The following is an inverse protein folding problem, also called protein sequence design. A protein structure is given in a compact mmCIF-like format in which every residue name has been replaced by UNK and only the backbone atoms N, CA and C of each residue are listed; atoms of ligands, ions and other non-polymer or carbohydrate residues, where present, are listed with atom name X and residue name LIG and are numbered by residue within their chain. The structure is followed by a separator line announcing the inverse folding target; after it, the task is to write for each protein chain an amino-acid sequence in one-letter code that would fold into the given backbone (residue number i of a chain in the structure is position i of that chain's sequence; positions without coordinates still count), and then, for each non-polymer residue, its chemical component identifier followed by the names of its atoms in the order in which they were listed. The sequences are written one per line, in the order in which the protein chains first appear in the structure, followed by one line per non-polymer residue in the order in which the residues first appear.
data_IF_782249710940
#
_entry.id   IF_782249710940
#
_cell.length_a   1.000
_cell.length_b   1.000
_cell.length_c   1.000
_cell.angle_alpha   90.00
_cell.angle_beta   90.00
_cell.angle_gamma   90.00
#
_symmetry.space_group_name_H-M   'P 1'
#
loop_
_entity.id
_entity.type
_entity.pdbx_description
1 polymer ?
#
# COMPACT_ATOMS: atom_id res chain seq x y z
N UNK A 1 -45.31 -24.65 39.60
CA UNK A 1 -44.73 -25.03 38.20
C UNK A 1 -45.32 -23.42 37.91
N UNK A 2 -44.50 -22.60 38.07
CA UNK A 2 -44.46 -21.25 37.63
C UNK A 2 -42.95 -20.50 37.68
N UNK A 3 -41.90 -20.44 37.14
CA UNK A 3 -40.91 -19.76 37.72
C UNK A 3 -39.28 -20.71 36.74
N UNK A 4 -39.71 -20.53 35.41
CA UNK A 4 -39.18 -21.08 34.61
C UNK A 4 -38.82 -20.35 32.89
N UNK A 5 -39.40 -18.83 33.00
CA UNK A 5 -39.81 -18.27 31.59
C UNK A 5 -39.24 -16.54 32.15
N UNK A 6 -38.25 -16.71 32.82
CA UNK A 6 -37.51 -15.07 32.87
C UNK A 6 -36.25 -15.20 32.31
N UNK A 7 -35.64 -16.14 31.64
CA UNK A 7 -33.97 -15.56 31.37
C UNK A 7 -33.89 -16.16 29.77
N UNK A 8 -34.32 -15.37 29.10
CA UNK A 8 -34.35 -15.23 27.61
C UNK A 8 -34.49 -13.97 27.08
N UNK A 9 -34.32 -13.08 27.87
CA UNK A 9 -34.35 -11.30 27.68
C UNK A 9 -33.22 -10.82 27.37
N UNK A 10 -32.23 -10.74 26.43
CA UNK A 10 -31.20 -9.35 27.14
C UNK A 10 -29.79 -9.66 26.78
N UNK A 11 -29.82 -10.75 25.55
CA UNK A 11 -28.33 -10.46 24.73
C UNK A 11 -28.73 -10.03 23.82
N UNK A 12 -29.46 -8.73 23.45
CA UNK A 12 -29.07 -7.32 22.61
C UNK A 12 -28.14 -7.09 23.08
N UNK A 13 -26.62 -7.67 22.84
CA UNK A 13 -25.32 -6.58 22.21
C UNK A 13 -25.91 -5.45 21.88
N UNK A 14 -26.14 -4.65 22.26
CA UNK A 14 -25.98 -3.05 21.94
C UNK A 14 -24.58 -3.03 20.69
N UNK A 15 -24.79 -3.59 19.67
CA UNK A 15 -24.25 -2.87 18.06
C UNK A 15 -24.41 -1.80 18.22
N UNK A 16 -23.30 -1.27 18.98
CA UNK A 16 -23.20 0.41 18.94
C UNK A 16 -23.42 0.46 17.50
N UNK A 17 -23.66 1.22 16.69
CA UNK A 17 -23.39 1.40 15.49
C UNK A 17 -22.00 2.29 15.36
N UNK A 18 -21.50 1.25 14.50
CA UNK A 18 -19.89 1.88 14.84
C UNK A 18 -20.01 2.77 13.56
N UNK A 19 -19.08 3.84 13.76
CA UNK A 19 -18.98 5.17 13.22
C UNK A 19 -17.41 5.36 13.05
N UNK A 20 -17.44 4.44 11.98
CA UNK A 20 -15.95 5.05 11.64
C UNK A 20 -15.24 6.06 10.34
N UNK A 21 -14.07 6.84 10.80
CA UNK A 21 -13.86 7.53 9.94
C UNK A 21 -12.18 6.64 9.88
N UNK A 22 -11.51 6.92 8.18
CA UNK A 22 -10.72 6.59 7.82
C UNK A 22 -9.31 7.55 7.23
N UNK A 23 -8.58 8.00 7.81
CA UNK A 23 -7.66 8.70 7.57
C UNK A 23 -6.68 8.63 6.36
N UNK A 24 -6.82 7.27 5.91
CA UNK A 24 -5.60 7.23 4.63
C UNK A 24 -6.25 6.19 3.65
N UNK A 25 -5.39 6.05 2.38
CA UNK A 25 -5.95 5.39 1.22
C UNK A 25 -5.72 3.97 2.17
N UNK A 26 -4.70 3.55 2.26
CA UNK A 26 -4.12 2.30 3.01
C UNK A 26 -4.78 1.60 4.17
N UNK A 27 -5.23 2.30 4.87
CA UNK A 27 -6.43 2.06 6.31
C UNK A 27 -7.87 1.58 5.69
N UNK A 28 -8.44 2.92 4.60
CA UNK A 28 -9.81 2.44 4.45
C UNK A 28 -9.72 1.40 3.36
N UNK A 29 -8.75 0.94 2.74
CA UNK A 29 -8.68 -0.12 1.64
C UNK A 29 -9.00 -1.60 2.86
N UNK A 30 -8.29 -1.86 3.88
CA UNK A 30 -7.90 -2.55 4.33
C UNK A 30 -9.25 -2.71 5.48
N UNK A 31 -10.13 -1.76 5.61
CA UNK A 31 -11.32 -1.67 6.45
C UNK A 31 -12.63 -2.07 5.48
N UNK A 32 -12.77 -1.73 4.13
CA UNK A 32 -13.22 -2.33 3.39
C UNK A 32 -13.19 -4.05 3.31
N UNK A 33 -12.11 -4.52 2.73
CA UNK A 33 -11.54 -5.66 2.40
C UNK A 33 -12.21 -6.68 3.62
N UNK A 34 -11.86 -5.89 5.49
CA UNK A 34 -12.56 -6.29 6.27
C UNK A 34 -14.22 -6.43 6.68
N UNK A 35 -14.66 -6.07 5.61
CA UNK A 35 -16.38 -5.78 5.65
C UNK A 35 -16.74 -4.44 6.26
N UNK A 36 -15.93 -3.89 6.38
CA UNK A 36 -16.64 -2.57 7.80
C UNK A 36 -16.74 -1.11 6.56
N UNK A 37 -16.78 -1.36 5.44
CA UNK A 37 -17.54 -0.53 4.35
C UNK A 37 -18.66 0.25 4.76
N UNK A 38 -19.75 -0.36 5.42
CA UNK A 38 -21.09 0.31 5.94
C UNK A 38 -20.79 0.84 6.94
N UNK A 39 -19.55 0.67 7.97
CA UNK A 39 -19.75 1.39 9.48
C UNK A 39 -18.88 3.11 8.73
N UNK A 40 -17.94 3.23 7.89
CA UNK A 40 -17.28 4.13 7.52
C UNK A 40 -18.15 5.25 6.97
N UNK A 41 -18.44 6.11 7.92
CA UNK A 41 -19.39 7.85 7.79
C UNK A 41 -17.83 8.43 7.17
N UNK A 42 -17.06 8.93 6.75
CA UNK A 42 -16.00 9.48 6.39
C UNK A 42 -14.55 8.96 5.69
N UNK A 43 -14.05 9.72 5.08
CA UNK A 43 -12.82 9.10 4.66
C UNK A 43 -11.95 10.61 3.83
N UNK A 44 -10.69 10.47 3.69
CA UNK A 44 -10.06 11.01 2.53
C UNK A 44 -10.14 11.50 1.40
N UNK A 45 -10.03 12.19 0.98
CA UNK A 45 -10.13 12.89 -0.94
C UNK A 45 -9.03 11.74 -1.51
N UNK A 46 -8.36 11.01 -1.11
CA UNK A 46 -7.61 10.19 -1.65
C UNK A 46 -8.21 8.72 -1.85
N UNK A 47 -9.10 8.71 -0.76
CA UNK A 47 -9.85 6.80 -0.69
C UNK A 47 -10.85 7.21 -2.16
N UNK A 48 -10.10 6.59 -2.91
CA UNK A 48 -10.48 6.21 -4.20
C UNK A 48 -10.70 4.89 -4.52
N UNK A 49 -10.67 3.82 -3.80
CA UNK A 49 -11.32 2.07 -3.58
C UNK A 49 -11.67 1.79 -2.58
N UNK A 50 -12.94 0.83 -2.69
CA UNK A 50 -13.02 0.78 -3.67
C UNK A 50 -14.29 1.50 -4.00
N UNK A 51 -14.45 1.22 -5.07
CA UNK A 51 -15.76 2.40 -5.93
C UNK A 51 -16.70 3.30 -5.37
N UNK A 52 -17.30 2.49 -4.32
CA UNK A 52 -17.64 3.15 -3.14
C UNK A 52 -17.44 3.76 -2.55
N UNK A 53 -16.31 3.93 -1.86
CA UNK A 53 -15.44 4.74 -1.24
C UNK A 53 -15.80 6.43 -1.53
N UNK A 54 -15.32 6.43 -2.92
CA UNK A 54 -15.73 8.13 -3.65
C UNK A 54 -16.70 8.70 -3.25
N UNK A 55 -17.54 7.89 -2.66
CA UNK A 55 -18.93 8.51 -2.33
C UNK A 55 -19.44 8.61 -0.57
N UNK A 56 -18.60 8.28 0.08
CA UNK A 56 -18.32 8.45 1.29
C UNK A 56 -18.28 10.16 1.64
N UNK A 57 -18.04 10.98 2.60
CA UNK A 57 -18.29 12.09 3.25
C UNK A 57 -16.33 12.37 3.16
N UNK A 58 -16.09 13.43 2.25
CA UNK A 58 -14.35 13.77 2.70
C UNK A 58 -14.71 14.69 3.77
N UNK A 59 -13.50 14.29 5.07
CA UNK A 59 -13.13 15.49 5.59
C UNK A 59 -11.82 16.37 5.14
N UNK A 60 -11.45 15.69 4.49
CA UNK A 60 -9.83 16.56 3.89
C UNK A 60 -9.14 15.30 2.84
N UNK A 61 -7.80 16.16 2.68
CA UNK A 61 -6.58 15.29 2.06
C UNK A 61 -5.32 15.10 2.99
N UNK A 62 -4.67 14.90 2.12
CA UNK A 62 -3.01 14.67 3.09
C UNK A 62 -2.59 15.51 3.54
N UNK A 63 -2.59 16.25 4.95
CA UNK A 63 -2.17 17.26 5.65
C UNK A 63 -2.89 18.01 5.46
N UNK A 64 -4.42 18.00 5.22
CA UNK A 64 -5.07 19.04 5.44
C UNK A 64 -6.57 18.45 6.01
N UNK A 65 -6.72 17.68 6.72
CA UNK A 65 -7.73 17.03 7.72
C UNK A 65 -8.40 17.99 8.18
N UNK A 66 -9.88 18.46 7.77
CA UNK A 66 -10.46 19.65 9.32
C UNK A 66 -10.85 18.59 10.24
N UNK A 67 -10.46 19.07 11.20
CA UNK A 67 -10.79 18.79 12.28
C UNK A 67 -12.41 18.82 13.22
N UNK A 68 -12.86 20.06 12.37
CA UNK A 68 -14.38 20.67 12.56
C UNK A 68 -15.23 19.48 12.01
N UNK A 69 -14.64 19.38 10.72
CA UNK A 69 -15.82 18.00 9.93
C UNK A 69 -15.57 16.88 11.00
N UNK A 70 -14.13 16.20 11.51
CA UNK A 70 -14.02 15.38 12.41
C UNK A 70 -15.04 15.40 13.14
N UNK A 71 -15.10 16.25 14.04
CA UNK A 71 -15.75 16.76 15.66
C UNK A 71 -17.34 16.34 15.22
N UNK A 72 -17.95 17.30 14.14
CA UNK A 72 -19.60 17.54 13.64
C UNK A 72 -19.90 15.85 13.41
N UNK A 73 -18.89 15.46 12.95
CA UNK A 73 -19.36 13.52 12.61
C UNK A 73 -19.64 12.86 13.66
N UNK A 74 -18.85 13.26 14.99
CA UNK A 74 -18.91 12.54 15.82
C UNK A 74 -18.81 10.97 15.96
N UNK A 75 -17.45 10.88 15.47
CA UNK A 75 -17.42 9.31 15.15
C UNK A 75 -17.15 8.60 16.46
N UNK A 76 -17.14 7.26 16.42
CA UNK A 76 -16.95 6.34 17.65
C UNK A 76 -15.10 5.74 17.38
N UNK A 77 -14.98 5.84 16.50
CA UNK A 77 -13.32 5.64 16.34
C UNK A 77 -13.12 6.08 15.09
N UNK A 78 -11.74 6.48 14.86
CA UNK A 78 -10.65 6.74 13.94
C UNK A 78 -10.00 6.11 13.74
N UNK A 79 -9.20 5.65 12.52
CA UNK A 79 -8.20 4.63 11.75
C UNK A 79 -7.53 5.29 10.85
N UNK A 80 -6.32 5.54 11.67
CA UNK A 80 -5.49 5.99 10.52
C UNK A 80 -4.19 5.68 10.65
N UNK A 81 -3.33 6.25 9.82
CA UNK A 81 -1.90 6.01 9.38
C UNK A 81 -0.86 6.86 10.28
N UNK A 82 0.49 6.24 10.90
CA UNK A 82 1.44 7.01 11.25
C UNK A 82 2.17 8.73 10.45
N UNK A 83 2.02 8.76 9.77
CA UNK A 83 2.79 9.37 9.06
C UNK A 83 2.70 11.01 9.15
N UNK A 84 1.37 11.52 10.05
CA UNK A 84 0.67 12.74 10.19
C UNK A 84 0.72 12.66 12.22
N UNK A 85 1.73 12.87 12.60
CA UNK A 85 2.34 12.80 13.78
C UNK A 85 1.46 14.10 14.41
N UNK A 86 1.20 15.46 13.84
CA UNK A 86 0.47 16.57 14.18
C UNK A 86 -0.92 16.08 14.00
N UNK A 87 -1.66 15.88 13.24
CA UNK A 87 -2.92 15.08 12.85
C UNK A 87 -3.04 14.22 14.61
N UNK A 88 -2.80 13.34 14.53
CA UNK A 88 -2.09 12.07 15.71
C UNK A 88 -2.43 12.95 16.72
N UNK A 89 -1.53 13.50 16.89
CA UNK A 89 -1.53 14.52 18.34
C UNK A 89 -3.31 15.01 18.51
N UNK A 90 -3.34 16.12 17.27
CA UNK A 90 -4.62 16.86 17.76
C UNK A 90 -5.75 15.61 17.82
N UNK A 91 -5.80 14.49 17.25
CA UNK A 91 -7.04 13.74 17.57
C UNK A 91 -7.26 13.24 19.10
N UNK A 92 -6.01 12.93 19.83
CA UNK A 92 -5.72 13.13 20.80
C UNK A 92 -6.37 13.87 21.62
N UNK A 93 -5.65 14.95 21.51
CA UNK A 93 -5.91 16.39 22.39
C UNK A 93 -7.64 16.53 22.60
N UNK A 94 -8.20 16.11 21.61
CA UNK A 94 -9.56 15.84 21.22
C UNK A 94 -10.33 14.97 22.38
N UNK A 95 -9.58 14.24 22.82
CA UNK A 95 -9.83 12.88 23.19
C UNK A 95 -10.64 12.07 22.34
N UNK A 96 -10.64 11.69 20.69
CA UNK A 96 -11.12 11.03 20.03
C UNK A 96 -10.16 9.91 19.81
N UNK A 97 -11.12 8.41 20.52
CA UNK A 97 -10.58 7.01 20.09
C UNK A 97 -10.05 6.80 18.90
N UNK A 98 -8.59 6.39 18.84
CA UNK A 98 -7.83 7.00 17.72
C UNK A 98 -6.55 5.55 17.50
N UNK A 99 -7.06 4.64 16.44
CA UNK A 99 -5.84 3.26 16.22
C UNK A 99 -5.46 3.85 14.97
N UNK A 100 -3.81 3.96 15.26
CA UNK A 100 -2.50 4.26 14.62
C UNK A 100 -1.75 3.58 13.92
N UNK A 101 -1.69 3.09 12.69
CA UNK A 101 -0.95 2.25 12.19
C UNK A 101 0.60 2.29 11.29
N UNK A 102 0.96 1.55 11.19
CA UNK A 102 2.31 1.74 10.07
C UNK A 102 1.50 1.13 9.07
N UNK A 103 2.29 1.09 7.67
CA UNK A 103 2.17 0.27 6.42
C UNK A 103 3.36 0.04 5.71
N UNK A 104 4.83 0.35 6.52
CA UNK A 104 5.81 0.71 5.83
C UNK A 104 6.32 -0.51 5.34
N UNK A 105 6.20 -1.61 6.22
CA UNK A 105 6.83 -3.21 5.98
C UNK A 105 5.55 -3.73 5.27
N UNK A 106 5.75 -5.44 5.26
CA UNK A 106 5.00 -6.11 4.53
C UNK A 106 4.21 -6.68 5.80
N UNK A 107 5.26 -6.78 7.19
CA UNK A 107 4.68 -7.29 8.54
C UNK A 107 3.95 -6.10 8.83
N UNK A 108 4.04 -4.84 8.82
CA UNK A 108 3.55 -3.62 9.14
C UNK A 108 1.69 -3.84 8.42
N UNK A 109 2.26 -3.88 7.30
CA UNK A 109 0.66 -3.95 6.66
C UNK A 109 -0.13 -5.67 7.23
N UNK A 110 0.48 -6.50 7.13
CA UNK A 110 -0.20 -7.90 7.95
C UNK A 110 -0.49 -8.07 9.26
N UNK A 111 0.11 -7.17 10.11
CA UNK A 111 0.12 -6.24 11.62
C UNK A 111 -1.34 -5.69 11.34
N UNK A 112 -1.78 -4.71 10.57
CA UNK A 112 -2.71 -4.00 10.72
C UNK A 112 -3.87 -4.62 10.48
N UNK A 113 -3.96 -5.16 9.39
CA UNK A 113 -4.69 -6.68 8.39
C UNK A 113 -5.39 -7.14 9.94
N UNK A 114 -4.51 -7.90 10.66
CA UNK A 114 -4.08 -8.66 11.69
C UNK A 114 -5.27 -8.67 12.94
N UNK A 115 -4.73 -6.91 13.54
CA UNK A 115 -5.19 -6.22 14.47
C UNK A 115 -6.61 -5.38 14.03
N UNK A 116 -6.60 -4.78 12.93
CA UNK A 116 -8.53 -4.59 12.88
C UNK A 116 -9.01 -5.64 12.56
N UNK A 117 -8.71 -6.79 12.24
CA UNK A 117 -10.08 -8.01 12.44
C UNK A 117 -10.05 -8.39 13.72
N UNK A 118 -9.15 -8.24 14.48
CA UNK A 118 -9.03 -8.37 16.31
C UNK A 118 -10.59 -7.69 16.80
N UNK A 119 -9.71 -6.02 16.39
CA UNK A 119 -11.00 -4.97 16.65
C UNK A 119 -12.17 -4.84 16.51
N UNK A 120 -12.74 -5.58 15.35
CA UNK A 120 -13.76 -5.51 14.93
C UNK A 120 -14.55 -6.86 14.62
N UNK A 121 -14.04 -8.16 15.49
CA UNK A 121 -14.33 -9.27 15.30
C UNK A 121 -14.73 -9.82 13.80
N UNK A 122 -13.72 -9.70 13.01
CA UNK A 122 -13.16 -9.49 11.60
C UNK A 122 -11.52 -10.62 11.39
N UNK A 123 -11.68 -11.75 12.02
CA UNK A 123 -10.59 -12.45 12.18
C UNK A 123 -10.53 -13.33 11.00
N UNK A 124 -11.56 -14.35 10.59
CA UNK A 124 -11.60 -15.11 9.28
C UNK A 124 -10.88 -14.28 8.75
N UNK A 125 -11.90 -13.13 8.22
CA UNK A 125 -11.80 -12.33 6.74
C UNK A 125 -9.98 -11.66 7.13
N UNK A 126 -9.57 -10.95 7.75
CA UNK A 126 -8.26 -10.87 8.15
C UNK A 126 -7.13 -11.92 7.98
N UNK A 127 -7.67 -13.10 8.05
CA UNK A 127 -6.82 -14.42 8.40
C UNK A 127 -6.02 -14.65 6.87
N UNK A 128 -7.78 -14.52 5.83
CA UNK A 128 -7.85 -14.91 4.58
C UNK A 128 -6.62 -13.86 3.97
N UNK A 129 -7.11 -12.50 4.02
CA UNK A 129 -6.40 -11.13 3.48
C UNK A 129 -4.82 -11.57 3.59
N UNK A 130 -4.35 -11.81 5.01
CA UNK A 130 -3.22 -12.22 5.22
C UNK A 130 -2.16 -13.67 4.08
N UNK A 131 -3.43 -14.96 4.48
CA UNK A 131 -2.94 -15.71 3.43
C UNK A 131 -2.82 -15.55 2.01
N UNK A 132 -3.59 -14.52 1.44
CA UNK A 132 -3.60 -14.16 0.30
C UNK A 132 -2.44 -13.81 0.07
N UNK A 133 -1.19 -12.63 0.85
CA UNK A 133 -0.27 -12.06 0.39
C UNK A 133 0.33 -12.69 1.06
N UNK A 134 0.46 -14.06 1.53
CA UNK A 134 1.76 -14.96 1.92
C UNK A 134 1.94 -15.78 0.90
N UNK A 135 0.99 -16.21 0.27
CA UNK A 135 0.78 -17.54 -1.02
C UNK A 135 1.49 -16.71 -2.28
N UNK A 136 1.39 -15.13 -2.27
CA UNK A 136 1.81 -14.84 -3.13
C UNK A 136 3.57 -14.22 -3.28
N UNK A 137 3.68 -14.25 -1.99
CA UNK A 137 5.09 -14.22 -1.40
C UNK A 137 5.69 -15.56 -1.88
N UNK A 138 5.01 -16.76 -1.35
CA UNK A 138 5.72 -17.92 -1.88
C UNK A 138 5.78 -18.25 -2.94
N UNK A 139 4.94 -17.66 -3.94
CA UNK A 139 5.36 -17.81 -5.35
C UNK A 139 6.00 -17.06 -6.33
N UNK A 140 6.70 -16.27 -5.28
CA UNK A 140 8.38 -15.60 -5.93
C UNK A 140 9.46 -16.63 -6.09
N UNK A 141 9.42 -18.02 -5.41
CA UNK A 141 10.79 -18.39 -4.97
C UNK A 141 10.59 -19.39 -6.09
N UNK A 142 11.83 -19.21 -6.15
CA UNK A 142 12.88 -19.92 -7.49
C UNK A 142 12.71 -19.36 -9.01
N UNK A 143 11.98 -18.11 -9.48
CA UNK A 143 11.78 -17.90 -10.59
C UNK A 143 13.06 -17.05 -10.84
N UNK A 144 13.96 -16.18 -10.51
CA UNK A 144 15.43 -15.62 -10.43
C UNK A 144 15.61 -15.20 -9.52
N UNK A 145 17.01 -15.18 -8.95
CA UNK A 145 17.36 -14.89 -8.15
C UNK A 145 18.87 -13.90 -8.48
N UNK A 146 19.34 -13.51 -7.17
CA UNK A 146 20.35 -12.45 -7.52
C UNK A 146 20.73 -11.50 -8.77
N UNK A 147 19.28 -10.65 -9.31
CA UNK A 147 19.19 -9.90 -10.03
C UNK A 147 19.25 -8.23 -8.89
N UNK A 148 20.12 -7.54 -9.39
CA UNK A 148 19.76 -5.77 -8.68
C UNK A 148 18.43 -5.09 -9.53
N UNK A 149 17.58 -5.04 -8.29
CA UNK A 149 15.87 -4.44 -8.85
C UNK A 149 15.93 -3.77 -8.48
N UNK A 150 15.86 -2.29 -9.48
CA UNK A 150 15.52 -0.68 -9.05
C UNK A 150 14.01 -0.35 -9.51
N UNK A 151 13.22 -0.41 -8.34
CA UNK A 151 12.29 0.55 -8.60
C UNK A 151 12.13 1.93 -8.17
N UNK A 152 11.65 2.39 -9.39
CA UNK A 152 11.08 4.01 -9.83
C UNK A 152 9.99 4.16 -9.40
N UNK A 153 9.83 5.51 -8.41
CA UNK A 153 8.36 6.34 -7.80
C UNK A 153 7.73 6.73 -8.59
N UNK A 154 6.55 7.45 -9.29
CA UNK A 154 6.81 8.41 -10.04
C UNK A 154 7.62 8.73 -11.42
N UNK A 155 8.04 7.74 -12.13
CA UNK A 155 9.12 8.58 -13.05
C UNK A 155 8.70 9.43 -13.60
N UNK A 156 9.29 10.71 -13.96
CA UNK A 156 8.95 12.00 -14.79
C UNK A 156 9.56 11.46 -16.28
N UNK A 157 8.54 12.54 -17.09
CA UNK A 157 8.63 12.45 -18.79
C UNK A 157 10.12 12.39 -18.88
N UNK A 158 10.97 13.52 -18.35
CA UNK A 158 12.59 13.20 -18.01
C UNK A 158 13.40 12.73 -17.36
N UNK A 159 14.93 12.60 -17.91
CA UNK A 159 15.77 11.66 -16.69
C UNK A 159 16.34 13.15 -15.68
N UNK A 160 15.66 13.77 -15.47
CA UNK A 160 16.05 14.51 -14.41
C UNK A 160 17.09 14.31 -13.32
N UNK A 161 17.80 15.56 -12.39
CA UNK A 161 18.44 15.22 -11.48
C UNK A 161 17.70 14.61 -10.83
N UNK A 162 16.68 14.47 -10.13
CA UNK A 162 15.80 13.87 -9.06
C UNK A 162 15.06 12.57 -9.75
N UNK A 163 15.43 11.44 -9.41
CA UNK A 163 14.83 10.28 -9.80
C UNK A 163 14.32 9.82 -8.31
N UNK A 164 12.92 9.64 -7.85
CA UNK A 164 12.82 8.70 -6.87
C UNK A 164 12.61 7.16 -6.73
N UNK A 165 13.44 7.25 -5.93
CA UNK A 165 13.61 5.10 -6.14
C UNK A 165 13.11 5.06 -4.55
N UNK A 166 12.91 3.26 -4.56
CA UNK A 166 12.56 2.62 -3.48
C UNK A 166 13.88 2.48 -2.44
N UNK A 167 13.64 2.62 -1.51
CA UNK A 167 14.96 2.74 -0.27
C UNK A 167 14.47 0.93 0.58
N UNK A 168 15.82 0.60 1.24
CA UNK A 168 15.21 -0.63 2.47
C UNK A 168 14.62 -0.30 3.41
N UNK A 169 13.82 0.34 3.67
CA UNK A 169 12.69 0.87 4.82
C UNK A 169 11.05 0.99 4.29
N UNK A 170 10.64 0.69 3.29
CA UNK A 170 9.47 -0.15 2.71
C UNK A 170 9.08 -1.41 2.19
N UNK A 171 7.38 -1.90 2.18
CA UNK A 171 7.29 -3.10 1.70
C UNK A 171 7.87 -3.61 0.05
N UNK A 172 8.24 -2.89 -0.59
CA UNK A 172 8.94 -3.26 -1.98
C UNK A 172 10.27 -4.09 -1.85
N UNK A 173 10.94 -3.61 -0.48
CA UNK A 173 12.38 -4.06 -0.10
C UNK A 173 12.07 -5.20 0.17
N UNK A 174 11.29 -5.58 1.08
CA UNK A 174 10.22 -6.98 1.32
C UNK A 174 9.88 -7.88 0.36
N UNK A 175 9.42 -7.21 -0.77
CA UNK A 175 9.21 -8.28 -2.09
C UNK A 175 10.24 -8.66 -2.59
N UNK A 176 11.34 -7.89 -2.89
CA UNK A 176 12.11 -8.13 -3.50
C UNK A 176 12.88 -9.06 -2.84
N UNK A 177 13.62 -8.76 -1.38
CA UNK A 177 14.34 -9.58 -0.36
C UNK A 177 13.37 -11.19 -0.79
N UNK A 178 12.21 -11.17 -0.28
CA UNK A 178 11.31 -12.93 -0.49
C UNK A 178 11.71 -13.47 -1.73
N UNK A 179 11.87 -12.58 -3.09
CA UNK A 179 12.23 -13.16 -4.45
C UNK A 179 13.59 -13.66 -4.21
N UNK A 180 14.29 -13.65 -2.91
CA UNK A 180 15.95 -13.37 -3.68
C UNK A 180 16.80 -12.86 -4.76
N UNK A 181 16.06 -11.42 -4.87
CA UNK A 181 17.01 -10.24 -5.42
C UNK A 181 17.41 -9.67 -4.38
N UNK A 182 18.06 -8.30 -5.48
CA UNK A 182 18.90 -7.48 -4.32
C UNK A 182 18.08 -5.86 -4.84
N UNK A 183 17.74 -5.26 -3.79
CA UNK A 183 17.57 -3.91 -4.46
C UNK A 183 18.64 -3.05 -5.01
N UNK A 184 18.75 -2.72 -5.92
CA UNK A 184 19.81 -2.24 -6.43
C UNK A 184 20.31 -0.65 -5.90
N UNK A 185 19.12 0.13 -5.19
CA UNK A 185 19.52 1.06 -4.39
C UNK A 185 19.72 0.87 -2.79
N UNK A 186 20.84 1.11 -2.15
CA UNK A 186 21.62 0.63 -0.60
C UNK A 186 21.32 1.66 0.03
N UNK A 187 20.66 2.05 1.49
CA UNK A 187 21.04 3.35 2.18
C UNK A 187 20.47 2.97 3.66
N UNK A 188 20.83 3.62 4.46
CA UNK A 188 20.51 3.58 5.85
C UNK A 188 19.72 4.67 6.07
N UNK A 189 19.33 5.54 5.42
CA UNK A 189 17.97 6.91 5.44
C UNK A 189 16.98 6.30 5.20
N UNK A 190 16.12 6.64 6.48
CA UNK A 190 14.88 6.06 6.45
C UNK A 190 14.37 7.12 5.68
N UNK A 191 14.46 8.32 4.94
CA UNK A 191 13.81 9.04 4.12
C UNK A 191 13.33 8.48 2.66
N UNK A 192 12.80 9.36 1.62
CA UNK A 192 12.45 8.98 0.80
C UNK A 192 13.75 9.19 -0.07
N UNK A 193 14.56 8.17 -1.06
CA UNK A 193 15.73 8.49 -1.45
C UNK A 193 15.53 8.69 -2.80
N UNK A 194 16.06 9.85 -3.14
CA UNK A 194 16.03 10.46 -4.90
C UNK A 194 18.03 10.49 -5.10
N UNK A 195 17.68 9.63 -6.48
CA UNK A 195 19.23 9.57 -7.24
C UNK A 195 19.06 10.65 -8.44
N UNK A 196 20.24 10.97 -8.84
CA UNK A 196 20.58 11.66 -10.36
C UNK A 196 20.45 10.52 -11.43
N UNK A 197 20.83 10.70 -13.21
CA UNK A 197 21.18 9.64 -13.49
C UNK A 197 22.47 9.01 -13.53
N UNK A 198 23.46 9.86 -12.79
CA UNK A 198 24.95 9.41 -13.37
C UNK A 198 24.72 8.07 -11.64
N UNK A 199 23.83 8.37 -10.86
CA UNK A 199 23.98 7.30 -10.02
C UNK A 199 23.49 6.18 -10.21
N UNK A 200 22.27 6.83 -10.84
CA UNK A 200 21.55 5.47 -11.39
C UNK A 200 22.63 4.23 -12.47
N UNK A 201 23.26 4.83 -13.38
CA UNK A 201 24.29 4.15 -14.52
C UNK A 201 25.19 3.45 -13.32
N UNK A 202 25.68 4.36 -12.26
CA UNK A 202 26.83 3.35 -11.53
C UNK A 202 25.75 2.36 -11.11
N UNK A 203 24.73 2.30 -10.42
CA UNK A 203 23.84 1.37 -9.72
C UNK A 203 24.10 0.01 -11.31
N UNK A 204 23.89 0.57 -12.06
CA UNK A 204 23.78 -0.66 -13.39
C UNK A 204 22.41 -1.93 -12.48
N UNK A 205 21.39 -1.78 -12.47
CA UNK A 205 20.23 -2.23 -12.02
C UNK A 205 20.25 -3.36 -13.50
N UNK A 206 19.59 -5.06 -13.04
CA UNK A 206 19.50 -6.04 -14.00
C UNK A 206 17.87 -5.68 -14.86
N UNK A 207 17.27 -5.05 -13.73
CA UNK A 207 15.92 -5.16 -13.99
C UNK A 207 15.63 -3.49 -13.34
N UNK A 208 14.82 -2.42 -14.17
CA UNK A 208 14.30 -1.67 -13.70
C UNK A 208 12.72 -1.49 -13.87
N UNK A 209 12.08 -1.02 -12.97
CA UNK A 209 10.74 -1.35 -12.74
C UNK A 209 10.00 -0.13 -12.20
N UNK A 210 9.11 0.81 -13.33
CA UNK A 210 8.63 1.90 -13.33
C UNK A 210 7.02 1.68 -12.75
N UNK A 211 7.22 2.41 -11.21
CA UNK A 211 5.54 2.12 -10.71
C UNK A 211 4.88 3.82 -11.18
N UNK A 212 3.66 3.79 -12.11
CA UNK A 212 3.66 4.81 -12.90
C UNK A 212 1.98 4.70 -13.02
N UNK A 213 0.91 4.77 -11.81
CA UNK A 213 -0.51 4.65 -11.40
C UNK A 213 -0.71 5.81 -12.84
N UNK A 214 -0.19 6.99 -12.69
CA UNK A 214 -0.94 8.09 -13.35
C UNK A 214 -0.51 8.35 -15.36
N UNK A 215 -0.36 7.02 -16.08
CA UNK A 215 0.11 6.85 -16.89
C UNK A 215 -1.22 6.21 -17.62
N UNK A 216 -1.98 6.86 -18.68
CA UNK A 216 -3.46 6.44 -18.97
C UNK A 216 -3.48 6.12 -20.28
N UNK A 217 -2.71 6.39 -21.36
CA UNK A 217 -2.62 5.37 -22.58
C UNK A 217 -1.87 4.68 -22.75
N UNK A 218 -1.25 3.68 -24.11
CA UNK A 218 -0.25 2.83 -24.44
C UNK A 218 0.66 3.85 -25.23
N UNK A 219 0.48 5.42 -25.23
CA UNK A 219 1.26 6.16 -26.11
C UNK A 219 2.50 6.49 -25.27
N UNK A 220 1.93 7.03 -24.07
CA UNK A 220 2.34 7.99 -22.68
C UNK A 220 2.99 6.67 -22.25
N UNK A 221 2.77 5.30 -22.09
CA UNK A 221 3.90 4.02 -21.82
C UNK A 221 4.85 3.95 -22.29
N UNK A 222 4.72 3.91 -23.84
CA UNK A 222 6.07 3.19 -24.80
C UNK A 222 7.21 4.70 -24.80
N UNK A 223 6.37 5.70 -24.75
CA UNK A 223 7.44 7.25 -24.67
C UNK A 223 7.97 7.12 -23.41
N UNK A 224 7.55 6.29 -22.04
CA UNK A 224 8.06 6.62 -21.00
C UNK A 224 9.29 5.15 -21.20
N UNK A 225 9.08 3.93 -21.73
CA UNK A 225 9.56 2.97 -21.84
C UNK A 225 10.83 3.29 -23.13
N UNK A 226 10.91 4.16 -23.88
CA UNK A 226 11.98 4.51 -25.11
C UNK A 226 12.65 5.42 -24.15
N UNK A 227 12.07 6.22 -23.23
CA UNK A 227 12.96 7.18 -22.57
C UNK A 227 13.99 6.70 -21.93
N UNK A 228 13.51 5.58 -20.83
CA UNK A 228 14.45 4.19 -19.94
C UNK A 228 15.29 3.29 -20.58
N UNK A 229 14.99 3.43 -21.86
CA UNK A 229 15.72 2.13 -22.94
C UNK A 229 16.90 3.10 -23.09
N UNK A 230 17.52 4.33 -23.19
CA UNK A 230 18.24 4.94 -23.78
C UNK A 230 19.40 5.15 -22.67
N UNK A 231 19.31 4.75 -21.68
CA UNK A 231 20.28 4.45 -20.14
C UNK A 231 21.45 3.56 -20.78
N UNK A 232 22.44 3.97 -20.75
CA UNK A 232 23.97 2.66 -20.72
C UNK A 232 23.57 1.80 -19.88
N UNK A 233 23.02 1.20 -19.41
CA UNK A 233 22.62 0.10 -18.02
C UNK A 233 21.88 -0.92 -18.21
N UNK A 234 22.39 -2.35 -17.39
CA UNK A 234 22.07 -3.73 -18.21
C UNK A 234 20.64 -3.60 -18.33
N UNK A 235 19.53 -3.60 -17.54
CA UNK A 235 18.40 -3.35 -17.72
C UNK A 235 17.99 -2.72 -19.53
N UNK A 236 18.22 -1.38 -19.63
CA UNK A 236 17.69 -1.42 -21.01
C UNK A 236 18.97 -2.13 -21.99
N UNK A 237 19.94 -2.96 -21.93
CA UNK A 237 20.82 -3.42 -22.84
C UNK A 237 19.94 -4.99 -23.42
N UNK A 238 19.34 -5.39 -21.93
CA UNK A 238 18.06 -6.81 -21.62
C UNK A 238 16.99 -6.48 -22.14
N UNK A 239 16.37 -5.43 -22.38
CA UNK A 239 14.87 -4.73 -22.45
C UNK A 239 14.32 -5.23 -21.25
N UNK A 240 15.24 -5.37 -19.82
CA UNK A 240 14.42 -5.83 -18.95
C UNK A 240 14.20 -4.33 -18.10
N UNK A 241 13.06 -3.39 -18.30
CA UNK A 241 12.19 -2.12 -18.69
C UNK A 241 10.58 -2.65 -18.25
N UNK A 242 10.21 -2.94 -17.29
CA UNK A 242 8.70 -2.93 -16.75
C UNK A 242 7.84 -1.66 -15.93
N UNK A 243 6.77 -1.41 -16.30
CA UNK A 243 5.68 -0.20 -15.86
C UNK A 243 4.44 -1.41 -15.15
N UNK A 244 4.55 -0.71 -13.76
CA UNK A 244 3.42 -0.93 -13.28
C UNK A 244 2.77 0.06 -13.17
N UNK A 245 1.22 0.46 -13.72
CA UNK A 245 0.11 1.30 -13.71
C UNK A 245 -0.79 1.31 -13.45
N UNK A 246 -1.04 0.24 -12.35
CA UNK A 246 -1.90 -0.07 -11.72
C UNK A 246 -2.08 0.96 -10.36
N UNK A 247 -3.14 1.75 -10.29
CA UNK A 247 -3.41 2.18 -8.54
C UNK A 247 -2.80 1.74 -7.48
N UNK A 248 -2.99 0.36 -7.17
CA UNK A 248 -2.70 -0.36 -5.96
C UNK A 248 -1.12 -0.21 -6.14
N UNK A 249 -0.54 0.15 -7.08
CA UNK A 249 1.41 -0.16 -7.00
C UNK A 249 1.92 0.85 -5.69
N UNK A 250 1.32 2.07 -5.54
CA UNK A 250 1.59 2.69 -4.65
C UNK A 250 1.12 2.96 -3.40
N UNK A 251 0.01 2.22 -3.04
CA UNK A 251 -1.07 1.80 -1.45
C UNK A 251 -0.37 0.69 -0.88
N UNK A 252 -0.16 0.90 0.49
CA UNK A 252 0.62 -0.13 1.45
C UNK A 252 -0.80 -0.58 2.07
N UNK A 253 -1.84 -1.38 1.27
CA UNK A 253 -2.75 -2.09 1.92
C UNK A 253 -2.65 -3.84 1.43
N UNK A 254 -3.65 -3.83 1.86
CA UNK A 254 -3.97 -5.77 1.34
C UNK A 254 -3.96 -5.89 0.12
N UNK A 255 -4.22 -5.05 -0.90
CA UNK A 255 -3.90 -5.03 -2.48
C UNK A 255 -2.27 -5.51 -2.93
N UNK A 256 -1.15 -5.18 -1.95
CA UNK A 256 -0.13 -5.57 -1.82
C UNK A 256 0.44 -6.70 -2.61
N UNK A 257 -0.64 -7.68 -2.71
CA UNK A 257 -0.51 -9.24 -2.87
C UNK A 257 -0.61 -8.77 -4.63
N UNK A 258 -1.52 -7.94 -5.45
CA UNK A 258 -1.78 -8.06 -6.41
C UNK A 258 -0.08 -7.14 -7.06
N UNK A 259 0.31 -6.34 -6.26
CA UNK A 259 1.59 -5.58 -6.85
C UNK A 259 2.77 -6.83 -6.75
N UNK A 260 3.12 -7.70 -5.86
CA UNK A 260 3.45 -9.02 -6.04
C UNK A 260 3.35 -10.00 -6.74
N UNK A 261 1.97 -10.49 -7.67
CA UNK A 261 1.59 -11.26 -8.55
C UNK A 261 2.04 -10.38 -10.06
N UNK A 262 2.36 -9.34 -9.79
CA UNK A 262 3.06 -8.46 -11.07
C UNK A 262 4.60 -8.49 -10.82
N UNK A 263 5.00 -8.45 -9.22
CA UNK A 263 6.65 -8.46 -9.53
C UNK A 263 6.75 -10.45 -9.80
N UNK A 264 5.98 -11.07 -9.45
CA UNK A 264 6.27 -12.34 -10.51
C UNK A 264 6.26 -12.55 -11.98
N UNK A 265 5.55 -12.39 -12.60
CA UNK A 265 5.63 -12.05 -14.16
C UNK A 265 6.18 -11.31 -14.10
N UNK A 266 7.03 -10.29 -13.83
CA UNK A 266 8.17 -9.63 -14.46
C UNK A 266 8.96 -10.30 -14.47
N UNK A 267 9.23 -11.23 -13.06
CA UNK A 267 10.41 -12.11 -13.24
C UNK A 267 10.49 -13.34 -13.97
N UNK A 268 9.33 -13.68 -14.37
CA UNK A 268 9.00 -15.26 -14.92
C UNK A 268 9.25 -14.34 -16.44
N UNK A 269 8.81 -13.08 -16.68
CA UNK A 269 9.49 -12.83 -18.51
C UNK A 269 10.94 -12.37 -18.35
N UNK A 270 11.62 -11.95 -17.12
CA UNK A 270 12.92 -11.79 -17.15
C UNK A 270 14.00 -13.15 -17.02
N UNK A 271 13.38 -14.31 -16.82
CA UNK A 271 13.80 -15.95 -16.71
C UNK A 271 13.64 -15.92 -18.33
N UNK A 272 12.80 -15.98 -18.70
CA UNK A 272 12.46 -16.72 -20.51
C UNK A 272 13.19 -15.79 -21.64
N UNK A 273 13.79 -14.41 -21.08
CA UNK A 273 14.76 -13.84 -21.86
C UNK A 273 15.88 -14.08 -21.82
N UNK A 274 16.03 -15.22 -20.62
CA UNK A 274 17.75 -15.55 -20.47
C UNK A 274 17.60 -17.25 -21.50
N UNK A 275 16.92 -17.36 -21.53
CA UNK A 275 16.85 -18.69 -22.50
C UNK A 275 17.05 -18.48 -24.08
#
# INVERSE_FOLDING_TARGET
MKKLLYLLLFINFLNANERIITLSPAINEISFALGLGDKIIANTEFCDFPIESKNIQKVGGYGSVSLEKVVNLNPTIILNQDYDKKLNQSLKDLNFKTLVYKTNSLEDIKFTIKDLGEVFNKKEEAKDLNNQIENSLESLKNIIENQKILIVISPQNTLSNQIFVVGNFIYFEDIIKASKNINAYQSSLKSQPSINSEKLITLNPDIIILLAPYLKDDKEKDDMLNLWKKLPVTASKKENIYIIDDEYSGISSHRVKYLIDDFKGILEDVRTKKF
#
